data_IF_946816082998
#
_entry.id   IF_946816082998
#
_cell.length_a   1.000
_cell.length_b   1.000
_cell.length_c   1.000
_cell.angle_alpha   90.00
_cell.angle_beta   90.00
_cell.angle_gamma   90.00
#
_symmetry.space_group_name_H-M   'P 1'
#
loop_
_entity.id
_entity.type
_entity.pdbx_description
1 polymer ?
#
# COMPACT_ATOMS: atom_id res chain seq x y z
N UNK A 1 5.22 -4.62 -8.94
CA UNK A 1 3.85 -5.16 -8.06
C UNK A 1 3.11 -6.29 -8.81
N UNK A 2 2.83 -7.13 -7.81
CA UNK A 2 2.22 -8.53 -8.12
C UNK A 2 0.55 -7.49 -8.76
N UNK A 3 0.41 -8.19 -10.07
CA UNK A 3 -1.29 -8.15 -10.21
C UNK A 3 -2.28 -7.87 -8.99
N UNK A 4 -2.38 -8.88 -8.40
CA UNK A 4 -3.42 -8.61 -6.83
C UNK A 4 -3.24 -8.06 -6.06
N UNK A 5 -1.58 -7.05 -5.52
CA UNK A 5 -1.48 -6.41 -5.02
C UNK A 5 -1.98 -5.14 -5.64
N UNK A 6 -1.82 -4.66 -6.91
CA UNK A 6 -2.33 -3.39 -7.46
C UNK A 6 -3.79 -3.65 -7.67
N UNK A 7 -4.04 -4.43 -7.72
CA UNK A 7 -6.01 -4.38 -7.69
C UNK A 7 -6.34 -3.98 -6.49
N UNK A 8 -5.77 -4.32 -4.90
CA UNK A 8 -5.94 -4.16 -4.08
C UNK A 8 -5.90 -3.11 -3.67
N UNK A 9 -5.30 -2.21 -4.13
CA UNK A 9 -4.58 -0.79 -3.67
C UNK A 9 -5.77 0.00 -4.68
N UNK A 10 -5.94 0.25 -5.91
CA UNK A 10 -6.84 0.48 -6.73
C UNK A 10 -7.90 0.50 -5.74
N UNK A 11 -8.04 -0.95 -5.65
CA UNK A 11 -9.72 -0.93 -4.60
C UNK A 11 -9.64 -0.31 -2.93
N UNK A 12 -8.68 0.24 -2.82
CA UNK A 12 -7.90 0.85 -1.79
C UNK A 12 -8.49 2.23 -1.85
N UNK A 13 -7.94 2.50 -3.18
CA UNK A 13 -7.83 4.38 -3.39
C UNK A 13 -9.39 4.76 -3.88
N UNK A 14 -10.16 3.70 -4.55
CA UNK A 14 -11.50 3.86 -4.66
C UNK A 14 -12.26 3.91 -3.44
N UNK A 15 -12.31 3.31 -2.47
CA UNK A 15 -12.75 3.32 -1.11
C UNK A 15 -12.69 4.63 -0.58
N UNK A 16 -11.46 4.95 -0.39
CA UNK A 16 -11.29 6.26 -0.04
C UNK A 16 -11.43 7.60 -0.52
N UNK A 17 -12.14 7.72 -1.80
CA UNK A 17 -12.15 8.54 -2.30
C UNK A 17 -13.91 8.83 -2.05
N UNK A 18 -14.29 7.97 -1.25
CA UNK A 18 -15.46 7.87 -0.90
C UNK A 18 -15.95 8.21 0.93
N UNK A 19 -15.06 7.47 1.49
CA UNK A 19 -14.71 7.94 2.87
C UNK A 19 -13.02 8.54 3.08
N UNK A 20 -12.81 9.41 2.79
CA UNK A 20 -11.28 10.34 2.78
C UNK A 20 -11.27 10.73 4.53
N UNK A 21 -12.31 10.81 5.34
CA UNK A 21 -12.35 10.89 6.55
C UNK A 21 -11.64 10.06 7.20
N UNK A 22 -11.62 8.79 7.16
CA UNK A 22 -11.67 7.49 7.81
C UNK A 22 -9.62 7.68 8.13
N UNK A 23 -9.41 8.06 7.14
CA UNK A 23 -7.64 8.27 7.32
C UNK A 23 -6.84 9.13 8.31
N UNK A 24 -7.92 10.07 8.61
CA UNK A 24 -7.89 10.84 9.90
C UNK A 24 -7.80 10.07 11.53
N UNK A 25 -8.51 8.93 11.51
CA UNK A 25 -8.18 8.61 12.15
C UNK A 25 -6.88 7.05 12.68
N UNK A 26 -6.16 7.02 10.87
CA UNK A 26 -4.91 6.04 11.58
C UNK A 26 -3.79 7.07 10.94
N UNK A 27 -2.60 6.54 11.52
CA UNK A 27 -1.81 7.22 12.06
C UNK A 27 -0.88 7.07 10.05
N UNK A 28 -0.92 6.04 9.45
CA UNK A 28 -0.28 6.06 7.93
C UNK A 28 -1.67 5.07 7.39
N UNK A 29 -1.33 5.40 5.75
CA UNK A 29 -1.99 4.93 4.87
C UNK A 29 -1.77 3.34 4.91
N UNK A 30 -0.89 2.66 5.44
CA UNK A 30 -0.50 1.32 5.62
C UNK A 30 -1.51 1.00 6.39
N UNK A 31 -1.28 1.69 7.79
CA UNK A 31 -2.44 1.04 8.71
C UNK A 31 -4.11 1.33 8.22
N UNK A 32 -4.52 1.92 8.16
CA UNK A 32 -5.70 1.60 7.06
C UNK A 32 -5.98 0.51 5.91
N UNK A 33 -4.70 0.82 5.28
CA UNK A 33 -5.09 -0.33 4.31
C UNK A 33 -4.96 -1.68 4.63
N UNK A 34 -4.24 -2.01 5.69
CA UNK A 34 -4.57 -2.90 7.06
C UNK A 34 -5.47 -3.27 6.97
N UNK A 35 -6.12 -2.35 7.79
CA UNK A 35 -7.71 -1.89 8.02
C UNK A 35 -8.84 -2.84 7.48
N UNK A 36 -8.70 -1.97 6.16
CA UNK A 36 -9.24 -2.14 4.82
C UNK A 36 -9.30 -3.63 4.75
N UNK A 37 -7.87 -4.16 4.20
CA UNK A 37 -8.11 -5.75 3.45
C UNK A 37 -8.80 -6.49 4.84
N UNK A 38 -8.40 -6.50 5.94
CA UNK A 38 -9.33 -7.38 7.04
C UNK A 38 -10.20 -7.32 7.55
N UNK A 39 -10.78 -6.09 7.49
CA UNK A 39 -12.02 -5.87 8.61
C UNK A 39 -12.98 -5.46 7.26
N UNK A 40 -12.58 -4.99 6.10
CA UNK A 40 -14.05 -4.78 5.30
C UNK A 40 -13.69 -5.95 3.85
N UNK A 41 -12.89 -6.38 2.92
CA UNK A 41 -12.51 -7.16 2.33
C UNK A 41 -12.40 -8.62 3.06
N UNK A 42 -11.91 -8.69 4.29
CA UNK A 42 -12.11 -10.22 5.12
C UNK A 42 -10.79 -10.86 4.71
N UNK A 43 -10.06 -10.13 3.93
CA UNK A 43 -8.24 -11.14 3.59
C UNK A 43 -7.67 -10.87 5.25
N UNK A 44 -7.44 -12.40 5.29
CA UNK A 44 -6.63 -13.01 6.26
C UNK A 44 -5.24 -11.85 6.40
N UNK A 45 -5.07 -11.63 7.66
CA UNK A 45 -4.06 -10.64 8.10
C UNK A 45 -2.50 -10.88 7.86
N UNK A 46 -2.50 -12.04 7.76
CA UNK A 46 -0.47 -12.20 6.81
C UNK A 46 -0.62 -12.20 5.45
N UNK A 47 -1.79 -12.49 4.92
CA UNK A 47 -1.39 -11.94 3.33
C UNK A 47 -1.91 -10.59 3.13
N UNK A 48 -2.51 -9.84 4.31
CA UNK A 48 -3.04 -8.24 3.54
C UNK A 48 -1.56 -7.66 4.30
N UNK A 49 -0.56 -8.27 5.38
CA UNK A 49 0.50 -8.14 5.40
C UNK A 49 1.80 -8.17 4.69
N UNK A 50 1.53 -9.23 3.81
CA UNK A 50 2.66 -9.48 2.64
C UNK A 50 1.82 -8.55 1.60
N UNK A 51 0.87 -8.34 1.63
CA UNK A 51 0.74 -7.19 0.34
C UNK A 51 1.26 -5.50 0.45
N UNK A 52 0.96 -5.06 1.51
CA UNK A 52 1.46 -3.69 2.25
C UNK A 52 2.98 -4.33 1.95
N UNK A 53 3.88 -5.37 2.68
CA UNK A 53 5.09 -5.51 2.48
C UNK A 53 5.56 -5.34 0.78
N UNK A 54 5.41 -5.51 -0.13
CA UNK A 54 5.38 -5.81 -1.73
C UNK A 54 5.08 -4.74 -2.33
N UNK A 55 4.22 -3.82 -1.99
CA UNK A 55 3.88 -2.56 -1.92
C UNK A 55 5.21 -1.34 -1.27
N UNK A 56 5.59 -1.88 -0.54
CA UNK A 56 6.56 -0.69 0.12
C UNK A 56 7.95 -1.52 -0.83
N UNK A 57 8.28 -2.36 -0.57
CA UNK A 57 9.12 -3.14 -1.10
C UNK A 57 9.56 -2.32 -2.65
N UNK A 58 8.08 -2.14 -3.46
CA UNK A 58 7.82 -1.81 -5.21
C UNK A 58 8.53 -0.01 -4.75
N UNK A 59 7.92 0.72 -4.01
CA UNK A 59 7.82 1.91 -3.71
C UNK A 59 9.18 2.31 -3.05
N UNK A 60 9.96 1.28 -2.41
CA UNK A 60 11.54 1.88 -1.87
C UNK A 60 12.40 1.13 -3.41
N UNK A 61 11.97 0.56 -3.84
CA UNK A 61 12.81 0.27 -5.63
C UNK A 61 13.26 1.50 -6.72
N UNK A 62 11.28 1.95 -6.33
CA UNK A 62 11.70 3.52 -6.79
C UNK A 62 12.89 4.14 -6.66
N UNK A 63 12.63 4.45 -5.34
CA UNK A 63 13.51 5.62 -4.93
C UNK A 63 14.92 5.34 -5.33
N UNK A 64 15.16 3.51 -4.84
CA UNK A 64 16.51 3.45 -5.13
C UNK A 64 17.29 3.63 -6.65
N UNK A 65 16.30 3.57 -7.65
CA UNK A 65 16.42 3.98 -9.17
C UNK A 65 17.08 5.56 -9.07
N UNK A 66 16.69 6.22 -8.13
CA UNK A 66 16.96 7.63 -8.60
C UNK A 66 18.05 7.53 -7.75
N UNK A 67 18.67 6.80 -6.53
CA UNK A 67 20.20 7.04 -5.98
C UNK A 67 21.24 7.03 -6.41
N UNK A 68 21.36 5.65 -7.50
CA UNK A 68 22.09 4.84 -8.25
C UNK A 68 22.45 5.69 -9.26
N UNK A 69 21.20 5.95 -9.73
CA UNK A 69 21.68 7.30 -11.27
C UNK A 69 22.50 8.65 -11.03
N UNK A 70 22.98 9.13 -9.60
CA UNK A 70 23.03 10.39 -8.98
C UNK A 70 24.36 10.13 -8.77
N UNK A 71 25.07 8.89 -8.95
CA UNK A 71 26.69 9.13 -8.48
C UNK A 71 27.27 8.46 -9.42
N UNK A 72 27.26 8.73 -10.98
CA UNK A 72 28.41 8.50 -12.13
C UNK A 72 28.24 10.06 -12.65
N UNK A 73 29.12 10.64 -11.93
CA UNK A 73 30.22 11.71 -12.01
C UNK A 73 31.37 11.57 -11.72
#
# INVERSE_FOLDING_TARGET
MNQFTEHLVNQHRQYLSENTKELENYGSIYEHMLFYLTSILGIDKQKALQCISDLKADMSCDLLKNIVQSEII
#
